data_IF_864649173017
#
_entry.id   IF_864649173017
#
_cell.length_a   1.000
_cell.length_b   1.000
_cell.length_c   1.000
_cell.angle_alpha   90.00
_cell.angle_beta   90.00
_cell.angle_gamma   90.00
#
_symmetry.space_group_name_H-M   'P 1'
#
loop_
_entity.id
_entity.type
_entity.pdbx_description
1 polymer ?
#
# COMPACT_ATOMS: atom_id res chain seq x y z
N UNK A 1 -7.40 -17.28 -2.06
CA UNK A 1 -7.27 -16.28 -0.34
C UNK A 1 -6.09 -16.41 0.08
N UNK A 2 -5.65 -15.15 0.49
CA UNK A 2 -4.34 -15.01 0.27
C UNK A 2 -3.78 -15.73 2.18
N UNK A 3 -3.02 -15.25 2.69
CA UNK A 3 -2.31 -15.95 3.88
C UNK A 3 -3.00 -15.57 5.25
N UNK A 4 -3.68 -15.91 6.28
CA UNK A 4 -4.58 -15.08 7.15
C UNK A 4 -3.49 -14.37 8.07
N UNK A 5 -2.35 -14.89 8.24
CA UNK A 5 -1.38 -13.62 8.86
C UNK A 5 -0.77 -12.14 8.31
N UNK A 6 -1.48 -11.75 6.65
CA UNK A 6 -0.91 -11.05 6.37
C UNK A 6 -0.75 -10.02 6.94
N UNK A 7 -1.98 -9.39 7.57
CA UNK A 7 -2.08 -7.89 7.68
C UNK A 7 -1.22 -7.90 9.24
N UNK A 8 -1.26 -8.97 9.99
CA UNK A 8 -0.35 -8.75 11.47
C UNK A 8 1.26 -8.57 10.63
N UNK A 9 1.42 -9.82 9.63
CA UNK A 9 2.95 -9.53 9.63
C UNK A 9 3.47 -8.18 8.56
N UNK A 10 2.44 -7.51 8.01
CA UNK A 10 2.75 -6.40 7.23
C UNK A 10 2.74 -5.27 8.05
N UNK A 11 1.50 -5.37 8.88
CA UNK A 11 1.53 -4.47 9.99
C UNK A 11 3.21 -4.34 10.85
N UNK A 12 3.66 -5.12 11.50
CA UNK A 12 4.71 -5.98 12.16
C UNK A 12 5.70 -4.85 11.63
N UNK A 13 5.82 -5.38 10.23
CA UNK A 13 6.83 -4.47 9.07
C UNK A 13 6.87 -2.91 9.53
N UNK A 14 5.73 -2.78 9.41
CA UNK A 14 5.54 -1.40 9.23
C UNK A 14 5.66 -0.37 10.39
N UNK A 15 5.62 -1.41 11.57
CA UNK A 15 5.92 -0.47 12.87
C UNK A 15 6.99 -0.71 13.02
N UNK A 16 7.95 -1.50 12.54
CA UNK A 16 9.53 -1.51 12.66
C UNK A 16 10.20 -0.30 11.61
N UNK A 17 9.69 0.63 11.13
CA UNK A 17 10.06 1.33 9.73
C UNK A 17 9.14 2.98 10.28
N UNK A 18 8.58 2.99 10.59
CA UNK A 18 7.92 3.99 11.01
C UNK A 18 6.87 4.50 12.20
N UNK A 19 6.56 5.54 12.43
CA UNK A 19 6.78 6.17 13.75
C UNK A 19 5.56 5.74 13.92
N UNK A 20 4.48 5.62 15.01
CA UNK A 20 3.63 5.08 15.78
C UNK A 20 2.69 6.39 15.85
N UNK A 21 3.04 7.52 15.85
CA UNK A 21 2.38 8.87 15.57
C UNK A 21 1.79 9.44 13.92
N UNK A 22 2.62 8.08 12.59
CA UNK A 22 2.52 8.36 11.49
C UNK A 22 1.07 8.72 10.94
N UNK A 23 0.17 9.57 10.26
CA UNK A 23 -0.69 9.71 9.85
C UNK A 23 -0.87 8.68 8.31
N UNK A 24 -1.60 7.82 8.65
CA UNK A 24 -1.70 6.65 7.53
C UNK A 24 -2.70 6.64 6.91
N UNK A 25 -2.44 6.26 5.31
CA UNK A 25 -3.82 5.93 4.63
C UNK A 25 -3.38 4.50 3.75
N UNK A 26 -4.19 3.87 4.49
CA UNK A 26 -4.29 2.34 3.97
C UNK A 26 -5.36 2.54 2.54
N UNK A 27 -4.53 2.04 1.65
CA UNK A 27 -4.97 2.59 -0.03
C UNK A 27 -5.73 0.74 -0.27
N UNK A 28 -7.04 0.97 -0.66
CA UNK A 28 -7.69 -0.08 -1.24
C UNK A 28 -7.55 -1.36 0.00
N UNK A 29 -7.93 -0.43 1.02
CA UNK A 29 -8.12 -1.50 2.08
C UNK A 29 -8.74 -2.27 2.71
N UNK A 30 -9.92 -2.44 1.77
CA UNK A 30 -11.25 -3.62 1.66
C UNK A 30 -12.04 -3.37 2.96
N UNK A 31 -11.98 -4.24 3.43
CA UNK A 31 -12.89 -4.66 4.73
C UNK A 31 -12.09 -4.03 5.91
N UNK A 32 -10.92 -3.43 5.69
CA UNK A 32 -10.39 -2.54 7.07
C UNK A 32 -9.67 -3.37 8.10
N UNK A 33 -9.15 -5.06 7.60
CA UNK A 33 -8.43 -5.77 8.22
C UNK A 33 -7.30 -4.90 8.18
N UNK A 34 -6.41 -4.55 7.30
CA UNK A 34 -5.09 -3.58 7.88
C UNK A 34 -4.99 -3.10 9.04
N UNK A 35 -6.35 -2.27 8.98
CA UNK A 35 -6.71 -0.58 9.42
C UNK A 35 -6.94 -1.70 11.10
N UNK A 36 -7.36 -2.70 11.15
CA UNK A 36 -6.81 -3.36 12.82
C UNK A 36 -6.23 -3.63 13.05
N UNK A 37 -5.34 -4.59 12.02
CA UNK A 37 -3.79 -4.77 12.46
C UNK A 37 -2.61 -3.66 12.76
N UNK A 38 -2.91 -2.43 12.06
CA UNK A 38 -2.24 -1.15 12.28
C UNK A 38 -2.67 -0.98 14.10
N UNK A 39 -3.55 -0.44 14.28
CA UNK A 39 -4.25 -0.19 15.41
C UNK A 39 -3.66 -1.32 16.54
N UNK A 40 -3.55 -2.23 16.08
CA UNK A 40 -3.53 -3.17 17.27
C UNK A 40 -1.53 -3.33 17.67
N UNK A 41 -0.94 -2.92 16.18
CA UNK A 41 0.35 -2.18 16.93
C UNK A 41 1.08 -1.23 17.20
N UNK A 42 -0.63 -0.17 17.45
CA UNK A 42 0.03 0.40 18.71
C UNK A 42 -0.31 2.42 18.08
N UNK A 43 -0.36 2.20 16.52
CA UNK A 43 -0.44 3.02 15.19
C UNK A 43 -2.33 3.75 15.77
N UNK A 44 -2.41 5.06 15.90
CA UNK A 44 -4.11 5.51 16.17
C UNK A 44 -4.59 6.35 15.14
N UNK A 45 -3.36 6.63 13.88
CA UNK A 45 -4.21 7.85 12.84
C UNK A 45 -3.95 7.22 10.93
N UNK A 46 -5.22 6.22 11.34
CA UNK A 46 -5.10 5.29 10.20
C UNK A 46 -6.94 5.61 9.28
N UNK A 47 -6.36 5.94 8.12
CA UNK A 47 -7.71 6.43 7.63
C UNK A 47 -7.80 5.19 6.02
N UNK A 48 -9.17 4.38 6.11
CA UNK A 48 -8.49 3.78 5.20
C UNK A 48 -9.59 4.30 3.74
N UNK A 49 -9.16 3.63 2.61
CA UNK A 49 -9.84 4.10 1.56
C UNK A 49 -9.97 3.32 0.63
N UNK A 50 -10.99 2.77 -0.04
CA UNK A 50 -11.46 2.12 -1.37
C UNK A 50 -12.66 2.49 -1.79
N UNK A 51 -12.39 1.98 -3.44
CA UNK A 51 -13.75 2.33 -3.82
C UNK A 51 -14.88 1.78 -3.63
N UNK A 52 -15.04 0.37 -3.28
CA UNK A 52 -16.39 -0.29 -2.70
C UNK A 52 -16.75 0.48 -1.30
N UNK A 53 -18.13 0.35 -1.59
CA UNK A 53 -18.92 1.04 -0.46
C UNK A 53 -19.10 -0.25 0.39
N UNK A 54 -18.53 -0.02 1.58
CA UNK A 54 -18.87 -0.96 3.11
C UNK A 54 -19.70 -0.50 4.04
N UNK A 55 -21.56 -0.44 4.31
CA UNK A 55 -21.48 0.42 5.03
C UNK A 55 -21.46 0.05 6.65
N UNK A 56 -20.71 -1.37 7.14
CA UNK A 56 -20.50 -1.20 8.01
C UNK A 56 -19.11 -0.92 9.02
N UNK A 57 -18.74 -0.36 8.28
CA UNK A 57 -17.42 0.22 8.77
C UNK A 57 -16.99 1.89 9.07
N UNK A 58 -16.69 2.20 10.18
CA UNK A 58 -16.35 3.57 10.81
C UNK A 58 -14.88 4.18 10.67
N UNK A 59 -14.91 5.19 9.94
CA UNK A 59 -13.45 5.89 9.43
C UNK A 59 -13.03 5.32 8.30
N UNK A 60 -13.87 4.83 7.26
CA UNK A 60 -13.68 4.75 6.01
C UNK A 60 -14.02 5.62 4.55
N UNK A 61 -13.16 5.97 4.13
CA UNK A 61 -14.00 6.93 3.07
C UNK A 61 -13.53 6.10 1.65
N UNK A 62 -14.93 6.02 1.17
CA UNK A 62 -15.95 5.17 0.05
C UNK A 62 -15.03 6.44 -0.98
N UNK A 63 -14.11 6.71 -1.55
CA UNK A 63 -13.26 6.93 -2.81
C UNK A 63 -12.42 6.22 -3.15
N UNK A 64 -11.61 6.41 -4.60
CA UNK A 64 -10.30 6.60 -4.98
C UNK A 64 -9.19 7.21 -4.27
N UNK A 65 -8.40 6.77 -3.88
CA UNK A 65 -6.69 7.83 -2.95
C UNK A 65 -6.44 8.46 -4.65
N UNK A 66 -6.56 9.51 -4.75
CA UNK A 66 -6.39 10.65 -5.61
C UNK A 66 -6.04 12.04 -5.39
N UNK A 67 -5.65 12.89 -5.96
CA UNK A 67 -5.49 14.11 -6.17
C UNK A 67 -6.38 15.29 -5.49
N UNK A 68 -7.61 14.69 -5.44
CA UNK A 68 -8.77 15.20 -4.75
C UNK A 68 -8.62 15.46 -2.86
N UNK A 69 -7.83 13.83 -2.66
CA UNK A 69 -7.19 13.99 -1.04
C UNK A 69 -6.46 14.99 -0.74
N UNK A 70 -6.50 16.03 0.26
CA UNK A 70 -6.22 17.31 0.88
C UNK A 70 -5.58 16.98 1.95
N UNK A 71 -6.09 15.92 2.70
CA UNK A 71 -6.00 15.76 4.14
C UNK A 71 -4.37 15.09 3.63
N UNK A 72 -3.45 15.86 4.88
CA UNK A 72 -1.86 15.40 4.98
C UNK A 72 -1.75 13.81 5.47
N UNK A 73 -1.14 13.02 4.62
CA UNK A 73 -0.68 11.75 5.19
C UNK A 73 1.08 11.64 5.52
N UNK A 74 1.20 10.74 6.01
CA UNK A 74 3.03 10.72 6.36
C UNK A 74 3.30 9.37 5.80
N UNK A 75 2.58 8.24 5.38
CA UNK A 75 2.88 7.25 4.88
C UNK A 75 1.75 6.47 3.80
N UNK A 76 1.82 6.16 2.92
CA UNK A 76 0.76 5.41 1.88
C UNK A 76 1.50 3.97 1.94
N UNK A 77 0.18 2.78 2.65
CA UNK A 77 0.41 1.50 2.80
C UNK A 77 -0.79 0.80 1.54
N UNK A 78 -0.36 -0.51 1.35
CA UNK A 78 -1.27 -1.06 0.73
C UNK A 78 -1.13 -2.71 0.79
N UNK A 79 -1.83 -3.42 1.35
CA UNK A 79 -1.24 -4.89 1.40
C UNK A 79 -2.23 -5.29 0.41
N UNK A 80 -2.18 -5.63 -0.34
CA UNK A 80 -2.42 -6.29 -1.56
C UNK A 80 -3.47 -5.59 -2.22
N UNK A 81 -3.31 -4.46 -2.54
CA UNK A 81 -3.89 -3.20 -3.14
C UNK A 81 -4.77 -3.03 -4.69
N UNK A 82 -4.66 -4.66 -5.31
CA UNK A 82 -4.93 -4.69 -6.30
C UNK A 82 -4.85 -3.88 -7.34
N UNK A 83 -5.91 -3.27 -7.93
CA UNK A 83 -5.62 -2.19 -9.21
C UNK A 83 -4.91 -0.86 -8.76
N UNK A 84 -4.93 -0.58 -6.95
CA UNK A 84 -4.64 0.78 -6.77
C UNK A 84 -2.71 1.07 -6.17
N UNK A 85 -1.97 -0.38 -6.76
CA UNK A 85 -0.81 -0.57 -6.74
C UNK A 85 0.21 0.25 -7.07
N UNK A 86 0.06 0.64 -8.64
CA UNK A 86 1.09 2.09 -9.25
C UNK A 86 0.52 3.23 -8.97
N UNK A 87 -0.40 3.38 -8.81
CA UNK A 87 -1.43 4.08 -7.92
C UNK A 87 -0.73 4.73 -6.61
N UNK A 88 -0.39 4.31 -5.63
CA UNK A 88 0.04 4.22 -4.33
C UNK A 88 1.52 5.17 -4.44
N UNK A 89 2.52 4.49 -5.32
CA UNK A 89 3.41 4.77 -5.84
C UNK A 89 3.66 6.50 -6.06
N UNK A 90 2.72 6.26 -7.05
CA UNK A 90 2.14 8.27 -8.16
C UNK A 90 2.10 8.61 -6.95
N UNK A 91 1.25 8.24 -6.11
CA UNK A 91 0.60 9.38 -5.04
C UNK A 91 1.35 9.79 -4.34
N UNK A 92 2.30 8.51 -3.49
CA UNK A 92 3.41 9.34 -2.77
C UNK A 92 4.76 9.69 -3.22
N UNK A 93 4.77 9.45 -4.70
CA UNK A 93 6.02 10.69 -4.97
C UNK A 93 5.06 12.25 -5.37
N UNK A 94 3.84 12.21 -5.83
CA UNK A 94 3.74 13.78 -5.94
C UNK A 94 3.51 14.08 -4.36
N UNK A 95 2.84 13.44 -3.36
CA UNK A 95 3.10 14.24 -1.86
C UNK A 95 4.42 14.19 -1.10
N UNK A 96 5.68 13.45 -1.76
CA UNK A 96 6.64 13.40 -0.90
C UNK A 96 6.58 12.74 0.50
N UNK A 97 5.83 11.73 0.37
CA UNK A 97 6.04 10.82 1.69
C UNK A 97 6.37 9.31 1.05
N UNK A 98 6.67 8.60 2.38
CA UNK A 98 7.32 6.95 1.82
C UNK A 98 5.75 6.42 1.60
N UNK A 99 5.95 4.92 0.94
CA UNK A 99 4.81 4.13 0.50
C UNK A 99 5.64 2.51 1.38
N UNK A 100 4.93 1.63 1.76
CA UNK A 100 4.76 0.62 1.80
C UNK A 100 3.78 -0.27 0.92
N UNK A 101 4.33 -1.51 0.34
CA UNK A 101 2.99 -1.68 -0.55
C UNK A 101 3.65 -3.64 -0.64
N UNK A 102 2.76 -4.24 -1.08
CA UNK A 102 2.60 -5.95 -0.56
C UNK A 102 1.79 -5.90 -2.45
N UNK A 103 2.42 -6.04 -3.29
CA UNK A 103 1.29 -6.31 -4.56
C UNK A 103 1.65 -8.00 -4.72
N UNK A 104 -0.19 -7.99 -4.95
CA UNK A 104 -1.23 -8.99 -5.21
C UNK A 104 -0.90 -9.71 -6.45
N UNK A 105 -1.10 -8.73 -7.97
CA UNK A 105 -1.29 -9.08 -9.04
C UNK A 105 -1.20 -8.17 -9.78
N UNK A 106 -1.17 -8.78 -11.38
CA UNK A 106 -0.18 -7.82 -12.14
C UNK A 106 -1.98 -6.77 -12.91
N UNK A 107 -1.74 -5.30 -12.20
CA UNK A 107 -3.12 -4.74 -13.03
C UNK A 107 -2.52 -3.11 -12.80
N UNK A 108 -2.02 -2.99 -13.65
CA UNK A 108 -1.34 -1.51 -14.01
C UNK A 108 -2.34 -0.42 -14.11
N UNK A 109 -2.24 0.55 -13.80
CA UNK A 109 -2.96 1.57 -14.35
C UNK A 109 -2.69 2.56 -15.80
N UNK A 110 -1.13 2.49 -15.60
CA UNK A 110 -0.91 3.62 -16.62
C UNK A 110 -0.23 2.51 -17.79
N UNK A 111 -0.93 2.76 -19.30
CA UNK A 111 -0.95 2.40 -20.22
C UNK A 111 0.67 2.60 -20.71
N UNK A 112 1.18 1.60 -22.01
CA UNK A 112 0.29 0.86 -22.66
C UNK A 112 0.98 -0.41 -22.60
N UNK A 113 1.35 -1.26 -21.62
CA UNK A 113 2.33 -2.11 -21.35
C UNK A 113 1.60 -3.48 -20.68
N UNK A 114 0.94 -3.60 -20.21
CA UNK A 114 0.12 -4.57 -18.83
C UNK A 114 0.17 -5.75 -19.49
N UNK A 115 -0.04 -6.07 -21.16
CA UNK A 115 -0.14 -7.56 -21.70
C UNK A 115 0.49 -8.49 -22.36
N UNK A 116 2.04 -8.31 -21.31
CA UNK A 116 2.93 -8.69 -20.93
C UNK A 116 3.93 -8.80 -19.33
N UNK A 117 3.39 -8.75 -19.10
CA UNK A 117 3.69 -8.96 -17.65
C UNK A 117 3.69 -10.23 -16.80
N UNK A 118 4.47 -10.53 -16.59
CA UNK A 118 4.81 -11.71 -15.26
C UNK A 118 4.50 -10.53 -13.88
N UNK A 119 4.10 -11.47 -13.01
CA UNK A 119 4.56 -10.43 -11.65
C UNK A 119 5.99 -10.25 -11.48
N UNK A 120 7.13 -11.03 -11.75
CA UNK A 120 8.27 -10.78 -11.74
C UNK A 120 8.53 -9.20 -12.41
N UNK A 121 8.00 -9.44 -13.64
CA UNK A 121 8.30 -8.25 -14.55
C UNK A 121 7.76 -7.23 -14.09
N UNK A 122 6.62 -7.32 -13.04
CA UNK A 122 5.54 -6.19 -12.51
C UNK A 122 6.14 -5.60 -11.69
N UNK A 123 6.65 -6.56 -10.38
CA UNK A 123 7.58 -6.31 -9.84
C UNK A 123 8.56 -5.35 -9.77
N UNK A 124 9.76 -5.93 -11.09
CA UNK A 124 10.96 -5.15 -11.48
C UNK A 124 10.00 -3.81 -12.13
N UNK A 125 9.07 -3.46 -12.58
CA UNK A 125 8.65 -2.35 -13.16
C UNK A 125 7.56 -1.15 -12.25
N UNK A 126 7.35 -1.74 -11.18
CA UNK A 126 7.44 -1.13 -10.08
C UNK A 126 8.41 0.13 -9.13
N UNK A 127 9.45 -1.22 -9.26
CA UNK A 127 11.18 -0.75 -8.85
C UNK A 127 10.99 0.45 -9.40
N UNK A 128 11.81 0.02 -10.79
CA UNK A 128 11.75 1.21 -11.47
C UNK A 128 11.24 2.44 -11.51
N UNK A 129 9.72 2.19 -11.70
CA UNK A 129 8.92 3.57 -11.62
C UNK A 129 9.21 4.09 -10.03
N UNK A 130 9.52 3.80 -8.71
CA UNK A 130 9.49 3.93 -7.67
C UNK A 130 10.89 4.68 -7.55
N UNK A 131 12.37 3.82 -8.74
CA UNK A 131 13.13 4.99 -8.33
C UNK A 131 13.52 6.40 -9.27
N UNK A 132 12.97 5.98 -10.52
CA UNK A 132 12.59 6.97 -11.35
C UNK A 132 11.91 8.12 -10.53
N UNK A 133 10.90 8.22 -9.49
CA UNK A 133 10.29 9.25 -8.51
C UNK A 133 10.80 9.99 -7.30
N UNK A 134 12.72 9.26 -7.63
CA UNK A 134 13.46 9.86 -6.75
C UNK A 134 13.31 9.03 -5.14
N UNK A 135 12.51 7.97 -5.45
CA UNK A 135 12.58 6.80 -3.63
C UNK A 135 13.74 5.91 -3.48
N UNK A 136 14.31 6.18 -3.22
CA UNK A 136 14.81 4.43 -2.25
C UNK A 136 14.46 3.44 -1.66
N UNK A 137 14.65 2.43 -2.07
CA UNK A 137 13.78 1.22 -2.23
C UNK A 137 14.40 0.06 -1.59
N UNK A 138 13.80 -0.41 -0.47
CA UNK A 138 14.22 -1.74 0.41
C UNK A 138 12.73 -2.84 -0.36
N UNK A 139 12.97 -4.20 -0.71
CA UNK A 139 12.53 -5.36 -0.74
C UNK A 139 12.53 -5.89 0.38
N UNK A 140 11.37 -6.59 1.14
CA UNK A 140 11.03 -7.35 2.44
C UNK A 140 10.57 -8.14 1.44
N UNK A 141 10.79 -10.01 2.24
CA UNK A 141 10.16 -10.83 1.91
C UNK A 141 8.87 -11.13 3.32
N UNK A 142 7.71 -11.25 3.46
CA UNK A 142 7.23 -11.63 4.53
C UNK A 142 7.20 -13.52 4.50
N UNK A 143 7.24 -13.53 6.15
CA UNK A 143 7.10 -15.04 6.09
C UNK A 143 5.72 -16.00 5.99
N UNK A 144 5.29 -15.46 4.65
CA UNK A 144 3.55 -15.89 4.78
C UNK A 144 4.13 -17.05 3.60
N UNK A 145 2.71 -17.42 3.30
CA UNK A 145 2.43 -17.95 1.90
C UNK A 145 1.48 -17.05 0.68
N UNK A 146 1.88 -17.19 -0.35
CA UNK A 146 1.63 -16.42 -1.66
C UNK A 146 2.65 -15.63 -2.00
N UNK A 147 1.77 -14.41 -2.52
CA UNK A 147 2.45 -13.12 -2.74
C UNK A 147 3.13 -12.29 -1.10
N UNK A 148 4.06 -12.43 -1.12
CA UNK A 148 4.92 -11.77 0.26
C UNK A 148 5.67 -10.98 -0.06
N UNK A 149 6.12 -10.39 -1.14
CA UNK A 149 7.33 -9.51 -1.48
C UNK A 149 6.59 -8.14 -1.06
N UNK A 150 7.37 -7.48 -0.31
CA UNK A 150 7.07 -5.78 0.40
C UNK A 150 8.20 -5.26 -0.61
N UNK A 151 7.94 -3.95 -1.14
CA UNK A 151 8.44 -2.54 -1.45
C UNK A 151 8.16 -1.30 -0.15
N UNK A 152 9.30 -0.72 0.16
CA UNK A 152 9.41 0.09 0.91
C UNK A 152 10.33 1.23 0.28
N UNK A 153 9.51 2.10 -0.30
CA UNK A 153 10.19 3.36 -0.30
C UNK A 153 10.21 4.37 0.26
N UNK A 154 11.17 5.18 0.57
CA UNK A 154 11.51 6.39 1.03
C UNK A 154 12.24 6.79 0.51
N UNK A 155 12.30 8.33 0.56
CA UNK A 155 12.80 9.70 -0.10
C UNK A 155 14.36 10.07 0.77
#
# INVERSE_FOLDING_TARGET
>A
MGDPRRFDLFSSLIRQHFSLTAQIADVAGGKGYLQVALKEKGFTHITTFDKQRNPNKQHREYRWFNDSIIKPFDLLVGMHPDEATDVIIIEAAKRKIPFVICPCCVKPTIEPLWQSYTFQNWMTHLGQMAYGKGFKLQEVILPMNGRNKVLIGKF
#
